data_IF_402904169682
#
_entry.id   IF_402904169682
#
_cell.length_a   1.000
_cell.length_b   1.000
_cell.length_c   1.000
_cell.angle_alpha   90.00
_cell.angle_beta   90.00
_cell.angle_gamma   90.00
#
_symmetry.space_group_name_H-M   'P 1'
#
loop_
_entity.id
_entity.type
_entity.pdbx_description
1 polymer ?
#
# COMPACT_ATOMS: atom_id res chain seq x y z
N UNK A 1 7.65 -16.19 9.75
CA UNK A 1 6.07 -16.55 9.44
C UNK A 1 5.05 -15.68 9.54
N UNK A 2 5.28 -14.77 8.68
CA UNK A 2 4.69 -13.47 8.40
C UNK A 2 3.31 -13.71 7.73
N UNK A 3 1.99 -13.52 8.51
CA UNK A 3 0.73 -13.51 8.27
C UNK A 3 0.23 -13.17 6.59
N UNK A 4 -0.36 -13.56 5.96
CA UNK A 4 -0.67 -13.34 4.31
C UNK A 4 -2.08 -13.19 4.67
N UNK A 5 -1.80 -11.30 4.18
CA UNK A 5 -3.78 -11.04 4.28
C UNK A 5 -4.11 -10.73 2.88
N UNK A 6 -5.47 -10.63 2.60
CA UNK A 6 -6.17 -10.19 1.48
C UNK A 6 -5.92 -9.38 0.38
N UNK A 7 -5.56 -8.18 1.54
CA UNK A 7 -5.58 -6.71 1.21
C UNK A 7 -5.07 -6.06 1.60
N UNK A 8 -4.42 -4.71 1.78
CA UNK A 8 -3.31 -4.17 2.07
C UNK A 8 -3.71 -3.23 3.54
N UNK A 9 -4.99 -3.15 3.49
CA UNK A 9 -6.07 -2.35 4.50
C UNK A 9 -6.31 -3.35 5.46
N UNK A 10 -5.84 -4.68 5.58
CA UNK A 10 -5.70 -5.73 6.55
C UNK A 10 -4.12 -5.32 7.45
N UNK A 11 -3.53 -4.95 7.13
CA UNK A 11 -1.93 -4.97 7.14
C UNK A 11 -2.02 -3.37 7.57
N UNK A 12 -0.61 -4.16 8.80
CA UNK A 12 -0.11 -2.74 9.63
C UNK A 12 0.80 -2.82 9.00
N UNK A 13 1.62 -1.33 9.33
CA UNK A 13 2.82 -0.66 8.40
C UNK A 13 4.03 -1.92 8.80
N UNK A 14 4.09 -1.66 10.11
CA UNK A 14 5.15 -2.94 10.44
C UNK A 14 5.00 -4.58 9.95
N UNK A 15 3.57 -4.81 9.66
CA UNK A 15 3.69 -6.59 8.96
C UNK A 15 4.02 -6.14 7.90
N UNK A 16 3.67 -5.19 6.82
CA UNK A 16 3.91 -5.14 6.02
C UNK A 16 5.74 -4.87 5.33
N UNK A 17 5.96 -3.60 6.41
CA UNK A 17 7.75 -3.92 6.45
C UNK A 17 8.42 -4.92 6.72
N UNK A 18 7.66 -6.20 7.63
CA UNK A 18 8.43 -7.69 7.82
C UNK A 18 8.03 -8.02 6.75
N UNK A 19 6.96 -8.13 5.83
CA UNK A 19 6.82 -8.84 4.36
C UNK A 19 8.15 -8.82 3.57
N UNK A 20 7.77 -7.51 3.31
CA UNK A 20 9.00 -6.69 2.48
C UNK A 20 10.57 -7.10 2.94
N UNK A 21 10.83 -7.29 4.18
CA UNK A 21 12.40 -7.74 4.51
C UNK A 21 12.58 -9.17 4.67
N UNK A 22 11.69 -9.94 4.89
CA UNK A 22 11.38 -11.30 4.51
C UNK A 22 12.04 -11.76 3.09
N UNK A 23 11.03 -10.62 2.03
CA UNK A 23 11.59 -11.21 0.31
C UNK A 23 12.89 -10.40 0.68
N UNK A 24 13.12 -9.27 0.79
CA UNK A 24 14.54 -8.65 0.84
C UNK A 24 15.72 -9.68 1.72
N UNK A 25 15.82 -10.10 2.26
CA UNK A 25 16.22 -11.10 3.17
C UNK A 25 16.24 -12.45 2.40
N UNK A 26 15.61 -12.92 1.42
CA UNK A 26 14.94 -14.61 1.29
C UNK A 26 15.11 -15.50 2.37
N UNK A 27 14.17 -14.93 3.68
CA UNK A 27 14.30 -15.88 4.75
C UNK A 27 13.28 -17.22 4.87
N UNK A 28 12.72 -16.88 3.06
CA UNK A 28 11.93 -18.74 3.47
C UNK A 28 12.97 -19.89 2.93
N UNK A 29 12.43 -20.93 3.59
CA UNK A 29 12.88 -22.23 2.75
C UNK A 29 13.20 -22.50 1.88
N UNK A 30 12.52 -22.03 0.68
CA UNK A 30 12.25 -22.59 -0.30
C UNK A 30 12.08 -21.31 -1.82
N UNK A 31 12.54 -21.49 -2.87
CA UNK A 31 12.09 -19.97 -3.56
C UNK A 31 11.16 -20.40 -4.20
N UNK A 32 9.80 -21.22 -4.14
CA UNK A 32 8.52 -21.77 -3.94
C UNK A 32 8.01 -20.28 -3.47
N UNK A 33 8.40 -20.60 -1.84
CA UNK A 33 7.65 -19.51 -1.19
C UNK A 33 8.08 -18.18 -0.90
N UNK A 34 9.15 -17.72 -1.82
CA UNK A 34 9.77 -16.83 -1.79
C UNK A 34 9.21 -16.04 -3.16
N UNK A 35 8.72 -16.86 -4.44
CA UNK A 35 7.80 -16.67 -5.50
C UNK A 35 6.97 -16.05 -4.92
N UNK A 36 6.10 -17.01 -3.85
CA UNK A 36 4.61 -17.09 -3.74
C UNK A 36 4.55 -15.59 -2.85
N UNK A 37 5.43 -14.42 -1.77
CA UNK A 37 5.12 -13.69 -1.69
C UNK A 37 5.61 -12.22 -2.44
N UNK A 38 6.23 -12.77 -3.88
CA UNK A 38 6.55 -11.57 -4.02
C UNK A 38 5.31 -11.38 -4.79
N UNK A 39 4.25 -12.02 -5.64
CA UNK A 39 3.09 -12.76 -6.14
C UNK A 39 1.99 -12.17 -5.42
N UNK A 40 2.03 -12.18 -3.92
CA UNK A 40 1.75 -11.67 -3.25
C UNK A 40 1.66 -10.14 -2.54
N UNK A 41 2.71 -9.48 -2.60
CA UNK A 41 3.36 -8.26 -2.61
C UNK A 41 2.33 -7.57 -4.02
N UNK A 42 2.94 -7.91 -5.34
CA UNK A 42 2.29 -7.86 -6.12
C UNK A 42 0.49 -7.44 -6.54
N UNK A 43 -0.10 -8.48 -5.97
CA UNK A 43 -1.29 -8.47 -5.68
C UNK A 43 -2.20 -7.22 -4.29
N UNK A 44 -1.41 -7.26 -3.42
CA UNK A 44 -1.99 -6.44 -2.22
C UNK A 44 -1.42 -5.04 -2.46
N UNK A 45 -0.89 -4.61 -3.80
CA UNK A 45 -0.12 -3.51 -4.02
C UNK A 45 -0.69 -2.85 -4.73
N UNK A 46 -1.33 -3.02 -5.43
CA UNK A 46 -1.85 -2.95 -7.07
C UNK A 46 -1.30 -2.04 -7.91
N UNK A 47 -0.07 -2.03 -7.61
CA UNK A 47 0.88 -0.81 -7.75
C UNK A 47 0.86 -1.26 -9.51
N UNK A 48 1.20 -0.71 -10.44
CA UNK A 48 1.49 -0.68 -11.90
C UNK A 48 2.96 -1.56 -11.99
N UNK A 49 3.80 -0.65 -11.56
CA UNK A 49 4.88 -1.66 -11.15
C UNK A 49 4.94 -3.00 -10.47
N UNK A 50 4.33 -2.91 -9.62
CA UNK A 50 4.26 -4.58 -8.81
C UNK A 50 5.39 -4.92 -7.96
N UNK A 51 5.92 -5.88 -8.32
CA UNK A 51 7.47 -6.77 -8.45
C UNK A 51 8.25 -5.93 -8.21
N UNK A 52 8.34 -5.19 -9.80
CA UNK A 52 9.07 -4.02 -10.04
C UNK A 52 9.76 -3.08 -8.80
N UNK A 53 9.27 -2.98 -8.15
CA UNK A 53 9.32 -2.07 -6.93
C UNK A 53 10.71 -2.61 -6.00
N UNK A 54 10.70 -3.91 -5.81
CA UNK A 54 11.35 -4.82 -5.16
C UNK A 54 12.58 -5.35 -5.90
N UNK A 55 12.41 -5.15 -7.34
CA UNK A 55 13.96 -5.34 -7.85
C UNK A 55 14.62 -4.09 -8.70
N UNK A 56 13.70 -3.78 -9.32
CA UNK A 56 14.46 -2.27 -10.01
C UNK A 56 13.87 -0.90 -9.40
N UNK A 57 14.59 -0.37 -7.81
CA UNK A 57 14.26 0.55 -7.66
C UNK A 57 15.01 1.34 -8.50
N UNK A 58 14.40 3.06 -8.46
CA UNK A 58 15.17 3.99 -9.15
C UNK A 58 16.38 4.22 -8.39
N UNK A 59 17.43 4.65 -9.24
CA UNK A 59 18.48 4.89 -8.37
C UNK A 59 19.06 6.33 -7.42
N UNK A 60 18.09 6.77 -7.35
CA UNK A 60 17.64 7.71 -6.15
C UNK A 60 16.24 6.89 -5.19
N UNK A 61 15.68 6.61 -5.38
CA UNK A 61 15.02 5.37 -4.54
C UNK A 61 15.88 4.64 -3.30
N UNK A 62 15.38 4.68 -1.96
CA UNK A 62 15.16 3.53 -1.01
C UNK A 62 15.11 2.28 -1.44
N UNK A 63 15.90 1.66 -1.66
CA UNK A 63 15.98 0.16 -1.71
C UNK A 63 15.14 -0.86 -0.68
N UNK A 64 15.34 0.67 0.37
CA UNK A 64 15.04 -0.64 1.97
C UNK A 64 13.81 -0.83 2.01
N UNK A 65 13.03 -1.81 2.66
CA UNK A 65 11.58 -1.86 2.87
C UNK A 65 10.93 -0.80 3.47
N UNK A 66 11.30 0.05 4.19
CA UNK A 66 11.21 1.18 4.40
C UNK A 66 10.64 2.23 3.79
N UNK A 67 11.65 2.64 2.21
CA UNK A 67 11.55 3.11 1.17
C UNK A 67 10.52 2.74 0.15
N UNK A 68 10.15 1.44 -0.12
CA UNK A 68 9.40 0.89 -0.84
C UNK A 68 8.03 1.30 -0.09
N UNK A 69 7.81 0.57 0.87
CA UNK A 69 6.30 1.33 1.80
C UNK A 69 6.00 2.40 1.70
N UNK A 70 7.35 3.58 1.74
CA UNK A 70 6.78 4.81 1.53
C UNK A 70 6.50 5.31 0.33
N UNK A 71 6.70 4.78 -0.60
CA UNK A 71 6.33 4.68 -2.34
C UNK A 71 4.96 4.08 -2.28
N UNK A 72 4.81 3.37 -2.15
CA UNK A 72 3.20 2.59 -1.90
C UNK A 72 2.35 3.19 -1.50
N UNK A 73 2.87 3.58 -0.21
CA UNK A 73 2.25 4.54 0.43
C UNK A 73 1.51 6.06 0.15
N UNK A 74 2.62 6.21 -0.71
CA UNK A 74 2.44 8.11 -1.31
C UNK A 74 1.52 7.88 -2.79
N UNK A 75 1.68 6.69 -3.43
CA UNK A 75 0.61 5.76 -4.63
C UNK A 75 -0.21 5.90 -3.83
N UNK A 76 -0.74 5.12 -3.42
CA UNK A 76 -2.08 4.79 -2.72
C UNK A 76 -2.65 5.91 -2.70
N UNK A 77 -2.33 6.82 -2.00
CA UNK A 77 -2.96 8.28 -1.44
C UNK A 77 -3.26 9.38 -2.74
N UNK A 78 -2.24 9.21 -3.55
CA UNK A 78 -2.27 9.88 -4.89
C UNK A 78 -3.43 8.92 -5.50
N UNK A 79 -3.73 7.73 -5.63
CA UNK A 79 -4.87 7.19 -6.47
C UNK A 79 -6.07 7.15 -5.74
N UNK A 80 -6.21 7.68 -4.38
CA UNK A 80 -7.56 7.95 -3.41
C UNK A 80 -7.60 6.32 -3.25
N UNK A 81 -6.72 5.38 -2.88
CA UNK A 81 -6.79 4.26 -2.23
C UNK A 81 -6.80 4.05 -0.56
N UNK A 82 -7.47 3.14 -0.29
CA UNK A 82 -8.02 2.55 1.09
C UNK A 82 -5.99 2.29 1.25
N UNK A 83 -5.79 3.04 2.38
CA UNK A 83 -4.32 2.74 2.84
C UNK A 83 -4.02 1.47 3.88
N UNK A 84 -3.26 1.61 5.09
CA UNK A 84 -2.73 0.46 5.75
C UNK A 84 -3.73 0.64 6.81
N UNK A 85 -3.67 -0.52 7.79
CA UNK A 85 -4.49 -0.26 8.67
C UNK A 85 -3.87 0.53 9.86
N UNK A 86 -4.95 1.58 10.16
CA UNK A 86 -4.05 2.42 11.54
C UNK A 86 -3.87 1.49 12.23
N UNK A 87 -2.54 1.51 13.30
CA UNK A 87 -2.46 1.25 14.67
C UNK A 87 -3.52 1.04 15.48
N UNK A 88 -4.52 0.23 16.14
CA UNK A 88 -5.25 0.24 16.97
C UNK A 88 -4.56 1.52 18.18
N UNK A 89 -5.31 2.78 18.09
CA UNK A 89 -5.10 3.74 18.87
C UNK A 89 -5.96 5.14 18.96
N UNK A 90 -6.47 5.05 17.12
CA UNK A 90 -7.12 6.64 16.93
C UNK A 90 -8.55 6.58 16.35
N UNK A 91 -9.79 6.23 17.05
CA UNK A 91 -10.79 6.73 16.69
C UNK A 91 -10.61 7.91 17.23
N UNK A 92 -10.11 8.89 16.85
CA UNK A 92 -10.63 10.33 17.17
C UNK A 92 -10.13 11.13 16.01
N UNK A 93 -10.79 11.92 15.60
CA UNK A 93 -11.16 13.22 14.68
C UNK A 93 -12.36 13.31 13.58
N UNK A 94 -13.27 14.23 13.62
CA UNK A 94 -13.67 14.09 12.11
C UNK A 94 -13.79 14.56 10.90
N UNK A 95 -14.14 14.03 9.61
CA UNK A 95 -13.72 14.18 8.47
C UNK A 95 -13.63 16.07 7.96
N UNK A 96 -12.31 16.51 7.87
CA UNK A 96 -12.65 17.83 7.43
C UNK A 96 -11.78 18.14 5.56
N UNK A 97 -12.70 17.22 4.66
CA UNK A 97 -12.99 18.20 3.47
C UNK A 97 -14.28 17.34 2.93
N UNK A 98 -15.15 18.74 2.73
CA UNK A 98 -15.97 18.32 1.36
C UNK A 98 -15.85 18.12 -0.02
N UNK A 99 -16.46 16.93 -0.57
CA UNK A 99 -16.53 16.54 -1.77
C UNK A 99 -16.68 17.72 -2.57
N UNK A 100 -15.32 17.94 -3.55
CA UNK A 100 -15.35 19.11 -4.46
C UNK A 100 -16.84 18.66 -5.59
N UNK A 101 -17.72 19.82 -5.70
CA UNK A 101 -18.51 20.21 -6.50
C UNK A 101 -18.93 19.34 -8.34
N UNK A 102 -20.41 19.12 -7.84
CA UNK A 102 -21.18 18.90 -8.97
C UNK A 102 -22.24 20.01 -8.65
N UNK A 103 -22.01 20.80 -9.01
CA UNK A 103 -23.55 22.03 -8.96
C UNK A 103 -24.03 21.97 -9.98
N UNK A 104 -25.36 21.20 -10.16
CA UNK A 104 -26.29 20.96 -11.04
C UNK A 104 -27.21 22.45 -10.66
N UNK A 105 -27.16 23.73 -10.94
CA UNK A 105 -27.89 24.55 -10.92
C UNK A 105 -28.91 24.39 -11.66
N UNK A 106 -30.73 24.64 -11.33
CA UNK A 106 -31.53 24.67 -11.83
C UNK A 106 -32.29 26.53 -11.90
N UNK A 107 -32.15 26.82 -13.29
CA UNK A 107 -32.97 28.11 -13.41
C UNK A 107 -34.24 28.12 -13.86
N UNK A 108 -34.90 28.33 -12.68
CA UNK A 108 -36.32 28.98 -12.64
C UNK A 108 -36.81 29.54 -13.83
N UNK A 109 -38.62 28.28 -14.04
CA UNK A 109 -39.39 29.23 -14.55
C UNK A 109 -40.08 30.40 -14.28
N UNK A 110 -40.35 31.18 -14.96
CA UNK A 110 -41.69 32.27 -14.61
C UNK A 110 -42.09 32.27 -15.78
#
# INVERSE_FOLDING_TARGET
MTTLRSCISEYTEQEFLRLLTEIREVSCQSEDEHSALVRHFRKISEHPKGSDLLFYPADNADDSPEGILKTVKAWRKANGLPGFKPPVAIAAAPPSTPPTSCSRSPRTRS
#
